data_IF_824668933456
#
_entry.id   IF_824668933456
#
_cell.length_a   1.000
_cell.length_b   1.000
_cell.length_c   1.000
_cell.angle_alpha   90.00
_cell.angle_beta   90.00
_cell.angle_gamma   90.00
#
_symmetry.space_group_name_H-M   'P 1'
#
loop_
_entity.id
_entity.type
_entity.pdbx_description
1 polymer ?
#
# COMPACT_ATOMS: atom_id res chain seq x y z
N UNK A 1 5.59 25.62 1.09
CA UNK A 1 5.14 26.71 0.30
C UNK A 1 3.77 26.30 -0.59
N UNK A 2 4.65 24.56 -1.65
CA UNK A 2 3.91 24.24 -2.19
C UNK A 2 2.24 23.70 -2.25
N UNK A 3 2.40 23.27 -0.76
CA UNK A 3 1.62 22.26 -0.34
C UNK A 3 0.51 23.22 0.46
N UNK A 4 0.69 24.50 0.77
CA UNK A 4 -0.17 24.98 1.84
C UNK A 4 -1.02 26.05 0.39
N UNK A 5 -0.21 26.61 -0.74
CA UNK A 5 -0.83 27.08 -1.79
C UNK A 5 -2.10 26.18 -2.65
N UNK A 6 -1.94 24.85 -2.47
CA UNK A 6 -2.76 23.31 -3.11
C UNK A 6 -4.33 23.69 -1.74
N UNK A 7 -3.71 23.34 -0.76
CA UNK A 7 -5.25 23.46 0.39
C UNK A 7 -5.70 24.89 0.51
N UNK A 8 -5.15 26.08 0.10
CA UNK A 8 -5.78 27.59 0.17
C UNK A 8 -6.78 27.47 -1.13
N UNK A 9 -5.97 26.92 -2.32
CA UNK A 9 -6.86 26.54 -3.43
C UNK A 9 -8.28 25.44 -3.51
N UNK A 10 -8.08 24.34 -2.62
CA UNK A 10 -9.03 23.74 -2.61
C UNK A 10 -9.95 24.34 -1.41
N UNK A 11 -10.15 24.78 -0.34
CA UNK A 11 -10.60 25.66 0.06
C UNK A 11 -11.43 26.97 -0.35
N UNK A 12 -10.88 27.52 -1.21
CA UNK A 12 -11.42 28.57 -2.01
C UNK A 12 -12.32 27.71 -3.45
N UNK A 13 -11.99 26.47 -3.79
CA UNK A 13 -12.39 25.83 -5.33
C UNK A 13 -14.37 25.15 -4.29
N UNK A 14 -14.81 25.94 -3.66
CA UNK A 14 -16.07 25.15 -3.00
C UNK A 14 -16.81 24.73 -3.85
N UNK A 15 -17.05 23.04 -3.63
CA UNK A 15 -17.71 22.10 -4.13
C UNK A 15 -17.59 21.28 -5.28
N UNK A 16 -16.34 21.04 -5.48
CA UNK A 16 -16.44 19.38 -6.64
C UNK A 16 -15.76 18.60 -6.32
N UNK A 17 -14.34 18.60 -5.37
CA UNK A 17 -13.85 17.35 -5.05
C UNK A 17 -13.94 16.81 -4.12
N UNK A 18 -15.75 16.15 -3.70
CA UNK A 18 -16.49 15.79 -2.71
C UNK A 18 -15.82 13.94 -2.99
N UNK A 19 -15.21 13.63 -3.35
CA UNK A 19 -14.23 12.18 -3.33
C UNK A 19 -12.38 12.28 -3.06
N UNK A 20 -12.05 13.28 -3.00
CA UNK A 20 -10.70 13.40 -2.90
C UNK A 20 -10.50 13.16 -1.48
N UNK A 21 -9.15 12.74 -0.99
CA UNK A 21 -8.80 12.13 0.41
C UNK A 21 -8.73 13.90 1.03
N UNK A 22 -8.53 14.90 0.35
CA UNK A 22 -7.96 16.00 0.60
C UNK A 22 -8.83 17.03 1.32
N UNK A 23 -10.37 16.29 0.70
CA UNK A 23 -11.61 17.05 0.64
C UNK A 23 -11.71 16.48 2.35
N UNK A 24 -12.34 15.59 2.14
CA UNK A 24 -12.43 14.21 3.15
C UNK A 24 -11.73 14.82 4.21
N UNK A 25 -10.11 14.79 4.92
CA UNK A 25 -9.25 15.84 5.60
C UNK A 25 -9.79 17.20 6.37
N UNK A 26 -10.21 18.18 5.17
CA UNK A 26 -10.44 19.65 5.08
C UNK A 26 -11.39 19.33 5.48
N UNK A 27 -12.54 18.31 5.30
CA UNK A 27 -14.04 18.44 5.94
C UNK A 27 -13.58 17.57 7.58
N UNK A 28 -13.21 16.94 7.91
CA UNK A 28 -12.90 16.46 8.97
C UNK A 28 -12.24 17.99 9.88
N UNK A 29 -11.62 18.62 9.44
CA UNK A 29 -11.32 19.55 9.90
C UNK A 29 -11.96 20.73 10.56
N UNK A 30 -13.45 21.04 9.75
CA UNK A 30 -14.29 21.81 9.91
C UNK A 30 -15.09 20.78 11.12
N UNK A 31 -15.38 19.94 11.61
CA UNK A 31 -16.39 19.61 12.47
C UNK A 31 -15.26 18.78 13.13
N UNK A 32 -14.25 19.02 13.42
CA UNK A 32 -13.38 18.21 14.69
C UNK A 32 -11.64 19.14 14.59
N UNK A 33 -12.12 20.87 14.66
CA UNK A 33 -10.64 21.72 14.42
C UNK A 33 -9.84 21.48 15.62
N UNK A 34 -10.11 20.84 16.54
CA UNK A 34 -9.32 20.90 17.70
C UNK A 34 -8.25 19.15 17.24
N UNK A 35 -8.70 18.20 16.97
CA UNK A 35 -7.85 16.73 16.73
C UNK A 35 -7.45 17.57 15.03
N UNK A 36 -7.63 18.27 13.89
CA UNK A 36 -7.41 18.22 12.63
C UNK A 36 -7.29 19.54 12.44
N UNK A 37 -6.05 20.19 13.25
CA UNK A 37 -5.17 21.70 12.81
C UNK A 37 -4.79 21.36 11.67
N UNK A 38 -4.47 22.71 11.09
CA UNK A 38 -3.57 22.87 9.74
C UNK A 38 -2.60 22.25 9.52
N UNK A 39 -1.81 22.14 11.09
CA UNK A 39 -0.09 21.11 11.17
C UNK A 39 -0.89 19.64 10.69
N UNK A 40 -1.63 19.12 11.25
CA UNK A 40 -2.02 17.60 11.81
C UNK A 40 -2.51 17.19 9.85
N UNK A 41 -3.36 18.19 9.63
CA UNK A 41 -3.67 18.05 7.86
C UNK A 41 -2.95 17.92 6.95
N UNK A 42 -1.94 19.00 7.22
CA UNK A 42 -0.35 19.13 6.10
C UNK A 42 -0.20 17.96 6.23
N UNK A 43 0.40 17.55 7.76
CA UNK A 43 1.33 16.22 8.18
C UNK A 43 0.57 14.96 7.16
N UNK A 44 -0.35 14.59 7.47
CA UNK A 44 -1.32 13.90 6.86
C UNK A 44 -1.40 13.50 5.70
N UNK A 45 -1.23 14.92 5.00
CA UNK A 45 -1.49 14.79 3.07
C UNK A 45 0.14 14.21 3.16
N UNK A 46 1.01 15.03 3.34
CA UNK A 46 2.63 14.88 3.64
C UNK A 46 3.11 13.65 3.92
N UNK A 47 2.26 12.77 4.84
CA UNK A 47 2.44 11.48 4.79
C UNK A 47 2.42 10.03 4.43
N UNK A 48 0.87 10.54 3.47
CA UNK A 48 0.26 9.87 2.75
C UNK A 48 1.38 10.34 1.52
N UNK A 49 2.03 10.78 1.15
CA UNK A 49 2.72 11.34 0.09
C UNK A 49 4.07 10.13 0.32
N UNK A 50 4.40 10.24 1.54
CA UNK A 50 5.92 10.18 2.00
C UNK A 50 5.68 8.38 2.49
N UNK A 51 4.23 8.47 3.05
CA UNK A 51 4.05 6.81 3.14
C UNK A 51 4.00 6.02 2.01
N UNK A 52 3.73 6.65 0.88
CA UNK A 52 3.97 6.10 -0.40
C UNK A 52 5.27 5.97 -1.04
N UNK A 53 6.31 6.75 -0.16
CA UNK A 53 7.50 6.43 -0.21
C UNK A 53 8.47 5.85 0.53
N UNK A 54 8.55 6.03 1.90
CA UNK A 54 9.27 5.51 2.92
C UNK A 54 9.32 5.01 4.17
N UNK A 55 7.81 4.45 4.26
CA UNK A 55 6.77 4.14 5.12
C UNK A 55 6.74 3.48 6.83
N UNK A 56 7.81 2.86 6.89
CA UNK A 56 7.59 1.68 8.00
C UNK A 56 8.15 2.35 9.31
N UNK A 57 9.20 2.55 9.22
CA UNK A 57 10.38 2.92 10.33
C UNK A 57 9.82 4.69 10.91
N UNK A 58 9.25 5.86 10.45
CA UNK A 58 8.73 6.93 11.43
C UNK A 58 7.71 6.29 11.87
N UNK A 59 6.69 5.68 10.93
CA UNK A 59 5.23 5.36 11.56
C UNK A 59 4.96 4.59 13.21
N UNK A 60 5.98 3.91 13.08
CA UNK A 60 6.59 2.95 14.59
C UNK A 60 6.54 4.02 15.72
N UNK A 61 7.53 4.83 15.28
CA UNK A 61 8.33 5.56 16.26
C UNK A 61 7.14 6.71 16.76
N UNK A 62 5.73 7.55 15.94
CA UNK A 62 5.28 8.37 16.47
C UNK A 62 3.69 7.19 17.12
N UNK A 63 3.47 6.16 16.39
CA UNK A 63 2.69 5.11 16.87
C UNK A 63 2.96 4.86 18.60
N UNK A 64 4.75 3.98 18.78
CA UNK A 64 4.70 4.03 19.66
C UNK A 64 4.50 5.19 21.32
N UNK A 65 5.34 6.58 20.45
CA UNK A 65 5.13 7.65 21.09
C UNK A 65 3.69 8.05 22.08
N UNK A 66 2.72 7.87 21.04
CA UNK A 66 1.04 8.07 21.21
C UNK A 66 0.59 6.83 22.32
N UNK A 67 1.08 6.00 21.98
CA UNK A 67 0.69 4.30 22.93
C UNK A 67 1.29 4.74 24.12
N UNK A 68 2.10 4.97 24.24
CA UNK A 68 3.04 5.19 25.73
C UNK A 68 2.30 6.05 26.43
N UNK A 69 1.52 7.78 26.00
CA UNK A 69 1.08 8.52 26.35
C UNK A 69 -0.35 8.28 26.83
N UNK A 70 -1.16 7.35 26.13
CA UNK A 70 -2.30 6.76 26.69
C UNK A 70 -2.60 4.95 27.03
N UNK A 71 -2.49 4.98 27.96
CA UNK A 71 -2.10 3.26 28.90
C UNK A 71 -3.56 2.72 28.63
N UNK A 72 -4.67 3.08 28.78
CA UNK A 72 -5.83 2.48 28.76
C UNK A 72 -6.26 1.83 27.28
N UNK A 73 -5.45 2.73 26.13
CA UNK A 73 -5.75 2.67 25.00
C UNK A 73 -4.69 1.40 24.09
N UNK A 74 -3.30 1.36 24.78
CA UNK A 74 -2.60 0.21 24.91
C UNK A 74 -2.91 -0.77 25.69
N UNK A 75 -3.30 -0.68 26.73
CA UNK A 75 -3.69 -2.28 26.93
C UNK A 75 -5.10 -2.59 26.91
N UNK A 76 -5.87 -2.04 25.99
CA UNK A 76 -7.00 -2.82 24.75
C UNK A 76 -6.58 -3.16 23.36
N UNK A 77 -5.34 -2.32 22.71
CA UNK A 77 -4.11 -2.54 21.71
C UNK A 77 -3.83 -4.04 21.96
N UNK A 78 -3.19 -4.45 23.54
CA UNK A 78 -2.48 -5.62 23.83
C UNK A 78 -3.29 -7.16 24.09
N UNK A 79 -4.64 -6.37 24.56
CA UNK A 79 -5.77 -7.60 24.57
C UNK A 79 -6.24 -7.62 23.04
N UNK A 80 -6.22 -7.15 22.41
CA UNK A 80 -6.64 -7.55 20.95
C UNK A 80 -5.79 -8.14 20.28
N UNK A 81 -4.09 -8.12 20.53
CA UNK A 81 -3.34 -9.04 19.78
C UNK A 81 -2.93 -10.19 21.01
N UNK A 82 -3.42 -10.82 22.62
CA UNK A 82 -3.04 -11.97 23.02
C UNK A 82 -4.06 -12.96 22.68
N UNK A 83 -3.91 -13.19 21.12
CA UNK A 83 -4.83 -14.36 20.46
C UNK A 83 -3.86 -15.14 19.80
N UNK A 84 -3.77 -16.59 20.19
CA UNK A 84 -2.76 -17.79 19.91
C UNK A 84 -2.67 -17.61 18.70
N UNK A 85 -1.45 -17.44 17.60
CA UNK A 85 -0.95 -17.59 16.86
C UNK A 85 -0.63 -18.47 16.46
N UNK A 86 -1.28 -19.69 15.27
CA UNK A 86 -0.90 -20.82 14.78
C UNK A 86 -1.30 -21.94 16.25
N UNK A 87 -1.37 -21.88 17.13
CA UNK A 87 -1.39 -23.08 18.19
C UNK A 87 -0.29 -22.27 18.93
N UNK A 88 0.28 -21.46 18.84
CA UNK A 88 1.28 -21.04 19.75
C UNK A 88 1.05 -19.75 20.73
N UNK A 89 1.81 -20.01 22.07
CA UNK A 89 1.87 -18.94 22.89
C UNK A 89 2.35 -17.75 22.30
N UNK A 90 2.57 -16.89 21.57
CA UNK A 90 3.48 -15.77 21.60
C UNK A 90 3.63 -14.56 22.93
N UNK A 91 4.80 -13.95 24.03
CA UNK A 91 4.86 -13.80 24.91
C UNK A 91 4.40 -12.27 24.26
N UNK A 92 4.07 -11.49 25.04
CA UNK A 92 3.71 -9.94 24.92
C UNK A 92 5.02 -9.09 24.82
N UNK A 93 4.40 -8.13 24.11
CA UNK A 93 5.73 -7.48 23.32
C UNK A 93 6.77 -7.88 22.42
N UNK A 94 6.18 -8.75 21.92
CA UNK A 94 6.88 -9.34 20.62
C UNK A 94 6.71 -9.05 19.73
N UNK A 95 7.66 -8.84 19.04
CA UNK A 95 7.58 -8.29 17.43
C UNK A 95 7.28 -9.40 16.57
N UNK A 96 6.03 -9.40 15.80
CA UNK A 96 5.82 -10.63 14.98
C UNK A 96 5.82 -10.05 13.11
N UNK A 97 6.57 -10.51 12.20
CA UNK A 97 6.86 -9.95 11.62
C UNK A 97 6.46 -10.90 10.26
N UNK A 98 5.58 -10.77 9.30
CA UNK A 98 4.79 -11.25 8.24
C UNK A 98 5.80 -11.21 7.27
N UNK A 99 5.98 -12.53 6.77
CA UNK A 99 7.07 -12.88 5.52
C UNK A 99 6.38 -12.77 4.36
N UNK A 100 4.89 -11.55 3.96
CA UNK A 100 4.16 -11.56 2.84
C UNK A 100 5.15 -12.42 1.67
N UNK A 101 5.86 -12.36 1.14
CA UNK A 101 6.67 -12.57 -0.25
C UNK A 101 7.31 -14.23 0.39
N UNK A 102 7.18 -14.80 1.23
CA UNK A 102 7.08 -16.55 1.28
C UNK A 102 5.52 -16.52 1.13
N UNK A 103 4.58 -16.19 1.94
CA UNK A 103 3.35 -16.44 1.51
C UNK A 103 3.18 -16.55 0.25
N UNK A 104 3.23 -15.81 -0.88
CA UNK A 104 2.67 -15.50 -1.60
C UNK A 104 3.58 -16.46 -2.87
N UNK A 105 4.45 -17.52 -2.14
CA UNK A 105 5.46 -18.31 -2.82
C UNK A 105 5.27 -19.85 -2.19
N UNK A 106 4.45 -20.43 -1.37
CA UNK A 106 4.24 -21.22 -0.38
C UNK A 106 3.93 -22.14 -1.85
N UNK A 107 4.81 -23.49 -1.68
CA UNK A 107 4.52 -24.48 -2.34
C UNK A 107 3.42 -25.60 -1.98
N UNK A 108 3.15 -25.43 -0.82
CA UNK A 108 1.71 -26.06 -0.14
C UNK A 108 0.47 -25.47 -0.49
N UNK A 109 0.51 -24.26 -0.76
CA UNK A 109 -0.88 -22.99 -0.87
C UNK A 109 -0.36 -22.87 -2.16
N UNK A 110 0.26 -22.96 -3.36
CA UNK A 110 0.21 -22.76 -4.69
C UNK A 110 0.70 -23.84 -5.15
N UNK A 111 0.05 -24.49 -6.15
CA UNK A 111 0.69 -25.11 -7.27
C UNK A 111 1.32 -24.19 -8.19
N UNK A 112 2.83 -24.80 -8.42
CA UNK A 112 3.87 -24.23 -8.78
C UNK A 112 4.30 -22.74 -9.16
N UNK A 113 4.30 -22.05 -7.69
CA UNK A 113 4.64 -21.11 -7.03
C UNK A 113 5.26 -20.13 -7.84
N UNK A 114 6.74 -20.13 -8.62
CA UNK A 114 7.61 -19.54 -9.13
C UNK A 114 6.91 -19.47 -10.54
N UNK A 115 5.89 -19.82 -11.14
CA UNK A 115 5.44 -19.44 -12.39
C UNK A 115 4.39 -18.47 -12.24
N UNK A 116 4.70 -17.16 -13.14
CA UNK A 116 3.69 -16.43 -13.88
C UNK A 116 2.11 -17.04 -14.27
N UNK A 117 1.19 -17.26 -13.50
CA UNK A 117 0.26 -17.29 -14.06
C UNK A 117 -1.35 -16.72 -13.39
N UNK A 118 -1.77 -15.71 -14.52
CA UNK A 118 -2.62 -14.38 -13.93
C UNK A 118 -4.09 -15.19 -13.27
N UNK A 119 -4.17 -16.71 -13.89
CA UNK A 119 -5.67 -16.76 -14.13
C UNK A 119 -5.54 -17.55 -12.96
N UNK A 120 -5.04 -18.27 -11.93
CA UNK A 120 -4.47 -18.30 -11.06
C UNK A 120 -5.69 -17.35 -9.85
N UNK A 121 -5.64 -16.24 -10.15
CA UNK A 121 -6.48 -15.22 -9.16
C UNK A 121 -7.66 -15.32 -9.67
N UNK A 122 -8.03 -15.11 -10.63
CA UNK A 122 -9.17 -15.28 -11.61
C UNK A 122 -10.68 -16.57 -10.75
N UNK A 123 -9.94 -17.75 -10.95
CA UNK A 123 -10.63 -18.99 -10.46
C UNK A 123 -10.70 -19.27 -9.04
N UNK A 124 -9.86 -18.56 -7.80
CA UNK A 124 -10.10 -19.32 -6.76
C UNK A 124 -10.93 -18.10 -6.09
N UNK A 125 -11.58 -16.89 -6.88
CA UNK A 125 -12.49 -15.94 -6.29
C UNK A 125 -11.50 -14.90 -5.09
N UNK A 126 -11.80 -13.61 -4.41
CA UNK A 126 -11.85 -13.09 -4.08
C UNK A 126 -12.82 -13.87 -2.26
N UNK A 127 -12.85 -14.79 -2.25
CA UNK A 127 -13.43 -15.92 -1.13
C UNK A 127 -12.98 -15.51 -0.19
N UNK A 128 -13.87 -15.56 0.49
CA UNK A 128 -13.51 -15.08 2.34
C UNK A 128 -12.54 -15.19 2.96
N UNK A 129 -11.28 -16.58 2.90
CA UNK A 129 -10.39 -17.21 3.25
C UNK A 129 -9.03 -16.45 2.76
N UNK A 130 -8.84 -15.33 1.78
CA UNK A 130 -7.96 -15.72 0.80
C UNK A 130 -6.44 -14.41 1.70
N UNK A 131 -6.12 -15.09 2.98
CA UNK A 131 -4.51 -14.81 3.37
C UNK A 131 -3.59 -15.39 2.29
N UNK A 132 -3.65 -15.48 1.33
CA UNK A 132 -2.84 -16.16 0.45
C UNK A 132 -2.15 -14.94 -0.20
N UNK A 133 -2.57 -14.07 -0.58
CA UNK A 133 -2.41 -12.79 -1.25
C UNK A 133 -2.69 -11.85 -0.81
N UNK A 134 -1.42 -11.09 0.09
CA UNK A 134 -1.46 -9.41 0.56
C UNK A 134 -0.62 -8.38 0.33
N UNK A 135 -1.03 -8.30 -1.22
CA UNK A 135 0.02 -6.87 -1.92
C UNK A 135 -0.17 -5.56 -1.28
N UNK A 136 -2.01 -5.43 -0.39
CA UNK A 136 -1.71 -4.44 0.31
C UNK A 136 -2.36 -4.77 1.86
N UNK A 137 -1.33 -6.13 2.60
CA UNK A 137 -2.13 -6.64 3.72
C UNK A 137 -3.60 -6.19 3.96
N UNK A 138 -3.96 -6.62 5.05
CA UNK A 138 -5.00 -7.35 5.78
C UNK A 138 -5.38 -6.74 7.01
N UNK A 139 -6.37 -6.19 7.19
CA UNK A 139 -7.16 -5.60 8.43
C UNK A 139 -7.16 -4.32 8.68
N UNK A 140 -7.49 -3.84 9.96
CA UNK A 140 -7.33 -2.14 9.69
C UNK A 140 -6.10 -1.46 9.44
N UNK A 141 -4.90 -2.12 9.54
CA UNK A 141 -3.78 -1.55 8.97
C UNK A 141 -3.66 -1.54 7.64
N UNK A 142 -4.17 -2.37 6.81
CA UNK A 142 -4.43 -2.58 5.17
C UNK A 142 -4.12 -1.40 4.68
N UNK A 143 -3.32 -1.36 3.51
CA UNK A 143 -2.96 -0.22 3.06
C UNK A 143 -4.41 0.28 2.24
N UNK A 144 -4.62 1.64 2.62
CA UNK A 144 -5.48 2.51 2.39
C UNK A 144 -5.86 3.01 0.93
N UNK A 145 -4.56 3.05 0.13
CA UNK A 145 -4.37 3.12 -0.99
C UNK A 145 -5.01 2.36 -1.91
N UNK A 146 -5.30 1.21 -1.80
CA UNK A 146 -5.66 -0.18 -2.43
C UNK A 146 -6.50 0.27 -3.78
N UNK A 147 -7.28 1.14 -3.17
CA UNK A 147 -8.73 1.06 -4.33
C UNK A 147 -7.96 2.05 -5.61
N UNK A 148 -7.23 3.07 -5.35
CA UNK A 148 -6.39 4.07 -6.34
C UNK A 148 -5.09 3.36 -6.54
N UNK A 149 -4.53 2.46 -6.15
CA UNK A 149 -3.19 1.59 -6.82
C UNK A 149 -3.98 0.77 -7.79
N UNK A 150 -5.24 -0.16 -7.45
CA UNK A 150 -5.54 -0.76 -8.40
C UNK A 150 -6.67 -0.52 -9.82
N UNK A 151 -6.98 1.12 -9.68
CA UNK A 151 -7.05 1.79 -10.69
C UNK A 151 -6.09 2.76 -11.34
N UNK A 152 -5.34 2.78 -11.07
CA UNK A 152 -4.16 3.33 -11.60
C UNK A 152 -3.28 2.27 -12.62
N UNK A 153 -3.18 1.13 -12.10
CA UNK A 153 -1.98 -0.11 -12.09
C UNK A 153 -3.20 -0.49 -13.35
N UNK A 154 -4.61 -0.65 -13.14
CA UNK A 154 -5.15 -1.61 -14.45
C UNK A 154 -5.54 -0.40 -15.46
N UNK A 155 -6.05 0.68 -15.44
CA UNK A 155 -5.79 1.73 -16.51
C UNK A 155 -4.66 1.89 -17.43
N UNK A 156 -3.14 2.14 -16.66
CA UNK A 156 -2.07 2.45 -17.00
C UNK A 156 -1.81 1.17 -17.81
N UNK A 157 -1.52 -0.21 -17.38
CA UNK A 157 -1.49 -1.28 -18.01
C UNK A 157 -2.28 -1.86 -18.98
N UNK A 158 -3.68 -1.40 -19.05
CA UNK A 158 -4.48 -1.47 -19.53
C UNK A 158 -4.46 -0.72 -21.33
N UNK A 159 -4.03 0.67 -21.17
CA UNK A 159 -3.51 1.61 -22.20
C UNK A 159 -2.20 1.00 -22.20
N UNK A 160 -1.07 0.21 -22.00
CA UNK A 160 0.30 0.02 -22.36
C UNK A 160 0.00 -0.88 -23.16
N UNK A 161 -0.70 -2.43 -23.11
CA UNK A 161 -1.55 -3.41 -23.74
C UNK A 161 -1.75 -2.77 -24.65
N UNK A 162 -3.11 -2.35 -24.58
CA UNK A 162 -4.06 -1.83 -26.09
C UNK A 162 -3.09 -0.83 -27.10
N UNK A 163 -2.34 0.27 -26.48
CA UNK A 163 -1.82 1.13 -27.48
C UNK A 163 -0.58 0.73 -28.28
N UNK A 164 0.27 0.01 -27.37
CA UNK A 164 1.75 -0.58 -27.79
C UNK A 164 1.82 -1.47 -28.40
N UNK A 165 2.82 -2.20 -29.03
CA UNK A 165 3.36 -3.46 -29.37
C UNK A 165 4.43 -3.36 -28.67
N UNK A 166 4.79 -4.77 -27.85
CA UNK A 166 5.78 -4.82 -27.13
C UNK A 166 6.21 -5.71 -27.87
N UNK A 167 8.06 -5.47 -27.23
CA UNK A 167 9.20 -6.66 -27.56
C UNK A 167 10.42 -6.52 -26.80
N UNK A 168 11.02 -7.74 -26.68
CA UNK A 168 12.01 -7.68 -25.61
C UNK A 168 13.23 -7.09 -26.58
N UNK A 169 14.09 -6.24 -26.04
CA UNK A 169 15.44 -5.02 -26.50
C UNK A 169 16.18 -6.46 -26.73
N UNK A 170 16.41 -7.62 -26.40
CA UNK A 170 17.45 -8.86 -26.14
C UNK A 170 16.71 -9.91 -26.92
N UNK A 171 17.55 -10.99 -27.04
CA UNK A 171 17.25 -12.73 -27.28
C UNK A 171 17.16 -12.95 -25.74
N UNK A 172 17.73 -12.58 -24.90
CA UNK A 172 17.78 -13.09 -23.64
C UNK A 172 16.56 -12.89 -22.87
N UNK A 173 17.02 -13.68 -21.52
CA UNK A 173 15.48 -13.70 -20.57
C UNK A 173 15.60 -12.12 -20.00
N UNK A 174 14.79 -11.53 -19.75
CA UNK A 174 14.88 -10.32 -18.34
C UNK A 174 14.75 -10.57 -17.38
N UNK A 175 16.09 -10.62 -16.55
CA UNK A 175 16.60 -10.87 -15.31
C UNK A 175 15.52 -10.42 -14.05
N UNK A 176 14.74 -11.07 -13.33
CA UNK A 176 13.70 -11.00 -11.99
C UNK A 176 14.28 -11.67 -11.21
N UNK A 177 15.78 -11.24 -10.90
CA UNK A 177 16.13 -11.38 -9.37
C UNK A 177 15.66 -10.12 -8.66
N UNK A 178 15.81 -10.27 -7.51
CA UNK A 178 15.04 -8.92 -6.68
C UNK A 178 16.82 -8.08 -6.08
N UNK A 179 16.49 -6.78 -6.65
CA UNK A 179 17.85 -5.78 -6.38
C UNK A 179 17.48 -5.64 -4.96
N UNK A 180 18.55 -4.41 -4.38
CA UNK A 180 18.90 -4.51 -3.14
C UNK A 180 17.62 -3.17 -3.34
N UNK A 181 17.00 -3.52 -1.80
CA UNK A 181 16.39 -2.22 -1.45
C UNK A 181 14.96 -2.50 -0.75
N UNK A 182 14.49 -1.57 -0.02
CA UNK A 182 13.24 -1.59 1.08
C UNK A 182 11.94 -2.04 0.29
N UNK A 183 12.24 -2.05 -1.36
CA UNK A 183 10.63 -3.06 -2.27
C UNK A 183 11.52 -3.60 -2.95
N UNK A 184 12.48 -4.06 -2.91
CA UNK A 184 13.40 -5.56 -3.92
C UNK A 184 13.13 -4.91 -5.38
N UNK A 185 14.15 -3.77 -5.67
CA UNK A 185 13.47 -2.96 -6.70
C UNK A 185 14.30 -3.94 -7.94
N UNK A 186 13.61 -4.05 -9.30
CA UNK A 186 14.16 -4.76 -10.52
C UNK A 186 15.78 -4.45 -10.67
N UNK A 187 17.07 -5.12 -10.88
CA UNK A 187 18.34 -4.72 -10.85
C UNK A 187 18.62 -4.12 -11.91
N UNK A 188 17.80 -3.99 -12.95
CA UNK A 188 17.68 -3.13 -14.47
C UNK A 188 17.04 -2.46 -15.00
N UNK A 189 17.52 -1.12 -15.60
CA UNK A 189 17.51 -0.10 -16.11
C UNK A 189 16.37 -0.56 -17.85
N UNK A 190 15.12 -1.38 -17.30
CA UNK A 190 14.37 -2.29 -18.81
C UNK A 190 13.86 -1.10 -18.96
N UNK A 191 14.09 -0.72 -20.59
CA UNK A 191 13.05 0.43 -20.81
C UNK A 191 12.59 -0.48 -22.32
N UNK A 192 11.37 -0.85 -22.33
CA UNK A 192 11.10 -1.76 -23.43
C UNK A 192 11.14 -0.33 -24.82
N UNK A 193 11.44 -1.44 -25.92
CA UNK A 193 10.99 -0.47 -27.28
C UNK A 193 9.16 -0.61 -27.40
N UNK A 194 8.66 0.54 -27.23
CA UNK A 194 7.24 0.43 -27.76
C UNK A 194 7.48 0.73 -29.25
N UNK A 195 6.85 -0.09 -30.36
CA UNK A 195 7.11 0.36 -31.56
C UNK A 195 5.45 0.31 -31.76
N UNK A 196 5.47 1.29 -32.91
CA UNK A 196 4.00 2.28 -33.50
C UNK A 196 3.13 2.00 -32.40
N UNK A 197 2.76 3.62 -31.85
CA UNK A 197 0.85 3.06 -31.37
C UNK A 197 -0.22 3.12 -32.46
N UNK A 198 -1.18 2.28 -32.11
CA UNK A 198 -2.01 1.98 -33.20
C UNK A 198 -2.79 3.44 -33.40
N UNK A 199 -2.55 4.29 -34.51
CA UNK A 199 -2.97 5.67 -34.83
C UNK A 199 -2.71 6.19 -36.26
#
# INVERSE_FOLDING_TARGET
MALQALLDKQRNDGSDTRNSTISHLLSLQELQPQYYTDEIVKGLILALILAGTNTSAATLEWAMSNLLNHPGVLEKARAEIELHVGGYDVPKDTMLLINAWAIHRDPEVWDDPESFKPERILENGAGIDSCKILPFGMGRRACPGIGMANRVIGLTLGSLVQCFEWERVSVEEIDMKGGSGLIMPKPSRWWPCANHAFY
#
